data_IF_399873522448
#
_entry.id   IF_399873522448
#
_cell.length_a   1.000
_cell.length_b   1.000
_cell.length_c   1.000
_cell.angle_alpha   90.00
_cell.angle_beta   90.00
_cell.angle_gamma   90.00
#
_symmetry.space_group_name_H-M   'P 1'
#
loop_
_entity.id
_entity.type
_entity.pdbx_description
1 polymer ?
#
# COMPACT_ATOMS: atom_id res chain seq x y z
N UNK A 1 3.00 9.21 3.86
CA UNK A 1 2.58 8.17 4.38
C UNK A 1 2.64 6.82 3.66
N UNK A 2 2.25 5.25 4.19
CA UNK A 2 2.60 4.15 3.23
C UNK A 2 1.06 3.34 3.22
N UNK A 3 0.30 2.93 2.32
CA UNK A 3 -0.13 2.21 2.24
C UNK A 3 0.52 0.69 1.49
N UNK A 4 0.31 -0.01 1.83
CA UNK A 4 0.97 -1.57 1.45
C UNK A 4 -0.78 -2.82 1.98
N UNK A 5 -1.10 -3.45 0.67
CA UNK A 5 -1.97 -4.08 0.16
C UNK A 5 -1.11 -5.39 0.00
N UNK A 6 -1.52 -6.53 0.18
CA UNK A 6 -0.74 -7.56 -0.36
C UNK A 6 -1.66 -8.71 -0.29
N UNK A 7 -1.67 -9.61 -1.50
CA UNK A 7 -2.08 -10.90 -1.46
C UNK A 7 -1.36 -11.98 -0.73
N UNK A 8 -1.33 -12.49 0.21
CA UNK A 8 -0.90 -13.66 0.96
C UNK A 8 -1.57 -14.94 0.06
N UNK A 9 -0.06 -15.90 0.00
CA UNK A 9 0.07 -17.53 -0.63
C UNK A 9 -0.20 -18.59 0.31
N UNK A 10 1.14 -17.79 1.37
CA UNK A 10 1.67 -18.69 2.21
C UNK A 10 2.20 -17.82 3.23
N UNK A 11 2.72 -18.49 4.54
CA UNK A 11 3.21 -17.91 5.23
C UNK A 11 4.50 -17.19 5.20
N UNK A 12 5.10 -17.13 4.02
CA UNK A 12 6.65 -16.81 3.39
C UNK A 12 6.08 -16.22 2.15
N UNK A 13 5.29 -16.24 1.46
CA UNK A 13 5.47 -15.85 0.08
C UNK A 13 3.78 -14.50 0.37
N UNK A 14 3.94 -13.63 -0.34
CA UNK A 14 2.59 -12.55 -0.86
C UNK A 14 3.16 -11.39 -1.65
N UNK A 15 1.88 -11.70 -2.97
CA UNK A 15 2.28 -10.36 -3.77
C UNK A 15 1.91 -9.36 -3.19
N UNK A 16 2.06 -7.93 -4.29
CA UNK A 16 1.08 -6.87 -3.76
C UNK A 16 -0.01 -7.07 -4.70
N UNK A 17 -0.99 -6.31 -4.73
CA UNK A 17 -2.13 -6.16 -5.30
C UNK A 17 -2.49 -5.47 -6.30
N UNK A 18 -2.62 -5.31 -7.24
CA UNK A 18 -2.74 -4.72 -8.44
C UNK A 18 -4.42 -4.51 -8.21
N UNK A 19 -4.35 -2.88 -7.68
CA UNK A 19 -5.43 -2.11 -7.54
C UNK A 19 -5.52 -1.19 -8.83
N UNK A 20 -6.94 -1.11 -8.75
CA UNK A 20 -7.47 0.40 -10.09
C UNK A 20 -6.96 1.50 -9.65
N UNK A 21 -6.47 2.11 -10.44
CA UNK A 21 -5.82 3.24 -10.58
C UNK A 21 -6.96 4.41 -9.91
N UNK A 22 -8.07 4.38 -10.14
CA UNK A 22 -8.87 5.13 -9.37
C UNK A 22 -9.67 4.77 -8.42
N UNK A 23 -8.88 3.85 -7.66
CA UNK A 23 -9.27 3.27 -6.01
C UNK A 23 -7.67 4.20 -5.51
N UNK A 24 -6.61 3.97 -5.76
CA UNK A 24 -5.90 4.16 -5.58
C UNK A 24 -5.44 5.90 -5.16
N UNK A 25 -6.29 6.63 -6.01
CA UNK A 25 -6.69 8.31 -6.59
C UNK A 25 -7.69 8.43 -5.35
N UNK A 26 -8.43 7.41 -4.84
CA UNK A 26 -9.70 7.60 -4.16
C UNK A 26 -8.78 7.90 -2.98
N UNK A 27 -8.41 7.06 -2.35
CA UNK A 27 -7.54 6.17 -1.00
C UNK A 27 -6.63 7.56 -1.22
N UNK A 28 -5.90 8.33 -1.85
CA UNK A 28 -4.76 9.48 -1.43
C UNK A 28 -5.78 10.70 -1.50
N UNK A 29 -6.41 10.68 -2.43
CA UNK A 29 -7.44 12.24 -2.08
C UNK A 29 -8.62 12.51 -0.63
N UNK A 30 -8.57 11.02 -0.15
CA UNK A 30 -9.04 11.05 1.16
C UNK A 30 -8.26 11.38 2.29
N UNK A 31 -7.00 10.76 2.29
CA UNK A 31 -6.02 10.52 3.32
C UNK A 31 -5.66 12.07 3.43
N UNK A 32 -5.20 12.63 1.96
CA UNK A 32 -4.43 13.96 2.49
C UNK A 32 -5.37 15.27 2.45
N UNK A 33 -7.15 15.02 2.53
CA UNK A 33 -7.64 16.11 2.92
C UNK A 33 -7.75 16.05 4.33
N UNK A 34 -7.85 14.54 4.64
CA UNK A 34 -8.51 14.19 6.27
C UNK A 34 -8.02 14.74 7.16
N UNK A 35 -6.29 14.28 6.57
CA UNK A 35 -5.08 14.18 7.68
C UNK A 35 -4.08 15.56 7.52
N UNK A 36 -4.44 16.12 8.41
CA UNK A 36 -3.23 17.79 8.19
C UNK A 36 -2.20 17.34 7.69
N UNK A 37 -1.21 16.89 9.17
CA UNK A 37 -0.18 16.35 8.42
C UNK A 37 0.49 15.53 7.45
N UNK A 38 -0.40 15.15 6.39
CA UNK A 38 0.24 13.80 5.89
C UNK A 38 -0.16 14.99 3.90
N UNK A 39 0.78 15.14 3.68
CA UNK A 39 1.07 15.97 2.33
C UNK A 39 1.04 14.76 1.14
N UNK A 40 1.26 13.73 1.50
CA UNK A 40 1.17 12.54 0.33
C UNK A 40 1.32 11.14 0.35
N UNK A 41 0.77 10.05 -0.41
CA UNK A 41 0.44 8.85 -0.40
C UNK A 41 1.76 7.59 -1.18
N UNK A 42 2.25 6.68 -1.07
CA UNK A 42 2.41 6.00 -1.62
C UNK A 42 2.05 4.65 -1.51
N UNK A 43 2.17 3.64 -2.59
CA UNK A 43 1.64 2.56 -2.63
C UNK A 43 3.09 1.72 -2.71
N UNK A 44 2.96 0.42 -2.02
CA UNK A 44 3.98 -0.62 -1.92
C UNK A 44 3.74 -1.20 -2.73
N UNK A 45 4.75 -1.58 -3.90
CA UNK A 45 4.75 -2.50 -5.15
C UNK A 45 5.84 -3.58 -5.15
N UNK A 46 6.53 -3.62 -3.49
CA UNK A 46 7.37 -5.00 -3.74
C UNK A 46 6.38 -6.09 -2.80
N UNK A 47 6.18 -7.26 -3.29
CA UNK A 47 6.22 -8.66 -2.97
C UNK A 47 7.19 -9.30 -1.78
N UNK A 48 6.84 -9.71 -1.08
CA UNK A 48 7.29 -11.08 -0.16
C UNK A 48 7.42 -12.37 -0.44
N UNK A 49 9.22 -12.80 -0.71
CA UNK A 49 10.28 -12.24 -0.40
C UNK A 49 10.42 -11.05 -2.10
N UNK A 50 11.94 -10.29 -1.52
CA UNK A 50 12.55 -10.09 -0.47
C UNK A 50 12.33 -9.36 0.53
N UNK A 51 10.69 -8.40 0.21
CA UNK A 51 10.22 -7.33 1.67
C UNK A 51 9.68 -8.46 2.35
N UNK A 52 9.39 -7.61 3.38
CA UNK A 52 8.21 -8.07 4.81
C UNK A 52 7.17 -7.44 4.39
N UNK A 53 6.10 -8.21 5.22
CA UNK A 53 4.74 -7.63 5.24
C UNK A 53 4.76 -6.23 6.24
N UNK A 54 5.29 -6.52 7.24
CA UNK A 54 5.43 -5.07 8.00
C UNK A 54 6.43 -4.24 7.37
N UNK A 55 6.38 -2.76 7.57
CA UNK A 55 7.36 -2.04 7.25
C UNK A 55 7.78 -1.80 8.42
N UNK A 56 9.81 -1.41 8.35
CA UNK A 56 10.31 -1.63 9.46
C UNK A 56 10.71 -0.27 9.87
#
# INVERSE_FOLDING_TARGET
MMVRIVDSIDAMTADWTRLPHGLLEKISNRITNEIEDVTWVTYAISSKPPATIEPQ
#
